data_IF_562854218040
#
_entry.id   IF_562854218040
#
_cell.length_a   1.000
_cell.length_b   1.000
_cell.length_c   1.000
_cell.angle_alpha   90.00
_cell.angle_beta   90.00
_cell.angle_gamma   90.00
#
_symmetry.space_group_name_H-M   'P 1'
#
loop_
_entity.id
_entity.type
_entity.pdbx_description
1 polymer ?
#
# COMPACT_ATOMS: atom_id res chain seq x y z
N UNK A 1 3.70 -21.78 19.31
CA UNK A 1 3.42 -21.44 18.06
C UNK A 1 3.01 -20.19 18.12
N UNK A 2 4.05 -19.46 17.88
CA UNK A 2 4.03 -17.93 18.06
C UNK A 2 3.31 -17.45 17.12
N UNK A 3 2.37 -17.13 16.72
CA UNK A 3 1.90 -16.00 15.70
C UNK A 3 2.28 -15.01 15.83
N UNK A 4 3.00 -14.28 14.97
CA UNK A 4 3.13 -12.86 14.96
C UNK A 4 2.71 -11.99 13.75
N UNK A 5 1.15 -11.83 13.99
CA UNK A 5 0.57 -11.37 12.93
C UNK A 5 1.40 -9.81 12.86
N UNK A 6 2.36 -9.77 11.33
CA UNK A 6 2.98 -8.56 11.50
C UNK A 6 2.28 -7.85 10.29
N UNK A 7 1.92 -6.44 10.75
CA UNK A 7 1.19 -5.12 9.95
C UNK A 7 2.13 -4.20 9.76
N UNK A 8 2.35 -4.23 8.13
CA UNK A 8 3.16 -3.53 7.78
C UNK A 8 2.55 -2.08 7.00
N UNK A 9 3.27 -0.69 7.21
CA UNK A 9 2.24 0.47 7.08
C UNK A 9 3.62 1.32 6.23
N UNK A 10 3.09 1.20 4.99
CA UNK A 10 3.52 1.70 3.56
C UNK A 10 3.25 2.93 3.51
N UNK A 11 3.83 4.16 3.98
CA UNK A 11 3.60 5.80 3.54
C UNK A 11 4.14 6.15 2.17
N UNK A 12 3.57 6.23 0.76
CA UNK A 12 4.72 5.95 -0.43
C UNK A 12 3.87 7.70 -0.97
N UNK A 13 5.09 7.88 -1.81
CA UNK A 13 4.57 9.17 -2.08
C UNK A 13 5.28 8.96 -3.71
N UNK A 14 4.19 9.51 -4.70
CA UNK A 14 4.47 9.20 -6.03
C UNK A 14 4.08 10.37 -7.11
N UNK A 15 4.27 10.76 -7.99
CA UNK A 15 4.54 11.73 -8.99
C UNK A 15 3.17 12.13 -8.97
N UNK A 16 2.15 11.02 -9.64
CA UNK A 16 1.00 11.17 -10.09
C UNK A 16 0.18 9.95 -9.28
N UNK A 17 -1.08 10.54 -9.21
CA UNK A 17 -1.86 9.46 -8.80
C UNK A 17 -1.65 7.69 -9.19
N UNK A 18 -1.70 7.76 -10.55
CA UNK A 18 -1.65 6.47 -11.81
C UNK A 18 -0.83 6.15 -11.24
N UNK A 19 0.72 6.13 -10.96
CA UNK A 19 1.82 6.12 -10.40
C UNK A 19 1.45 5.21 -8.78
N UNK A 20 0.75 6.16 -7.88
CA UNK A 20 0.69 5.58 -6.85
C UNK A 20 0.37 4.41 -6.80
N UNK A 21 -1.15 4.48 -7.38
CA UNK A 21 -1.75 3.35 -7.45
C UNK A 21 -1.48 1.93 -7.90
N UNK A 22 -0.17 2.16 -8.79
CA UNK A 22 0.40 0.89 -9.80
C UNK A 22 1.19 0.61 -8.59
N UNK A 23 1.68 0.87 -7.57
CA UNK A 23 2.34 0.48 -6.41
C UNK A 23 1.94 -0.71 -5.67
N UNK A 24 0.27 0.16 -5.08
CA UNK A 24 -0.57 -0.71 -4.61
C UNK A 24 -1.15 -1.56 -4.87
N UNK A 25 -1.80 -1.57 -6.57
CA UNK A 25 -1.49 -3.08 -7.16
C UNK A 25 -0.71 -4.12 -6.90
N UNK A 26 0.43 -3.52 -7.27
CA UNK A 26 1.62 -4.68 -6.80
C UNK A 26 1.77 -5.29 -6.01
N UNK A 27 1.81 -4.38 -4.79
CA UNK A 27 1.58 -4.83 -2.93
C UNK A 27 0.32 -5.90 -3.13
N UNK A 28 -1.14 -5.80 -3.87
CA UNK A 28 -2.11 -6.66 -3.14
C UNK A 28 -2.05 -7.53 -4.00
N UNK A 29 -0.64 -8.00 -4.71
CA UNK A 29 -0.66 -9.16 -5.78
C UNK A 29 0.36 -10.20 -4.79
N UNK A 30 1.12 -9.61 -3.81
CA UNK A 30 2.03 -10.23 -3.03
C UNK A 30 1.71 -10.18 -1.78
N UNK A 31 0.51 -9.67 -1.45
CA UNK A 31 0.68 -9.68 0.06
C UNK A 31 -1.48 -8.92 -0.07
N UNK A 32 -2.25 -9.65 1.16
CA UNK A 32 -3.24 -9.00 1.53
C UNK A 32 -2.87 -7.33 2.01
N UNK A 33 -4.09 -6.70 1.67
CA UNK A 33 -3.93 -4.97 1.69
C UNK A 33 -5.17 -4.91 2.29
N UNK A 34 -5.33 -3.89 3.24
CA UNK A 34 -6.49 -3.21 3.90
C UNK A 34 -7.52 -2.68 2.97
N UNK A 35 -7.31 -2.76 1.34
CA UNK A 35 -8.40 -2.69 0.65
C UNK A 35 -7.47 -1.01 -0.10
N UNK A 36 -8.12 -0.32 -0.95
CA UNK A 36 -7.90 0.65 -1.66
C UNK A 36 -8.01 1.84 -0.73
N UNK A 37 -6.23 2.30 -1.35
CA UNK A 37 -5.31 3.36 -0.76
C UNK A 37 -6.33 4.31 -0.83
N UNK A 38 -6.14 5.52 0.32
CA UNK A 38 -6.95 7.24 -0.04
C UNK A 38 -5.54 8.03 -0.63
N UNK A 39 -6.21 8.51 -1.55
CA UNK A 39 -4.78 9.57 -2.22
C UNK A 39 -5.09 10.96 -1.69
N UNK A 40 -3.87 11.13 -1.12
CA UNK A 40 -3.96 12.56 -0.50
C UNK A 40 -2.94 13.40 -0.91
N UNK A 41 -2.80 15.13 -1.53
CA UNK A 41 -2.41 15.88 -2.22
C UNK A 41 -2.15 16.91 -0.68
N UNK A 42 -0.78 16.92 -0.21
CA UNK A 42 -0.57 17.85 -0.20
C UNK A 42 -0.06 19.17 -0.36
N UNK A 43 -0.46 20.27 0.02
CA UNK A 43 -0.46 21.57 -0.32
C UNK A 43 0.89 22.01 -0.26
N UNK A 44 1.92 22.27 -1.62
CA UNK A 44 3.13 22.61 -1.70
C UNK A 44 4.37 21.42 -1.71
N UNK A 45 3.65 20.40 -1.22
CA UNK A 45 4.29 18.94 -1.70
C UNK A 45 4.19 18.01 -3.15
N UNK A 46 5.32 18.57 -3.32
CA UNK A 46 5.40 17.69 -4.78
C UNK A 46 5.10 15.98 -5.26
N UNK A 47 4.14 15.80 -6.10
CA UNK A 47 3.15 14.60 -6.21
C UNK A 47 1.96 14.11 -5.39
N UNK A 48 1.62 12.96 -4.73
CA UNK A 48 0.64 12.11 -4.09
C UNK A 48 1.09 11.63 -3.23
N UNK A 49 0.11 11.42 -2.26
CA UNK A 49 0.67 10.06 -0.84
C UNK A 49 -0.52 9.16 -1.00
N UNK A 50 0.26 8.71 -0.59
CA UNK A 50 -0.70 6.68 -0.57
C UNK A 50 -0.32 5.95 0.56
N UNK A 51 -1.52 5.73 2.01
CA UNK A 51 -1.31 4.48 3.06
C UNK A 51 -1.53 2.93 2.72
N UNK A 52 -0.33 2.41 2.40
CA UNK A 52 -1.20 0.90 2.42
C UNK A 52 -0.87 0.22 3.72
N UNK A 53 -1.90 -1.01 4.27
CA UNK A 53 -1.30 -1.86 5.07
C UNK A 53 -1.55 -2.72 4.71
N UNK A 54 -0.46 -3.79 4.58
CA UNK A 54 -0.12 -4.93 4.44
C UNK A 54 0.10 -6.06 5.38
N UNK A 55 -0.77 -7.21 5.43
CA UNK A 55 -0.68 -8.10 5.89
C UNK A 55 1.15 -9.15 5.34
N UNK A 56 1.98 -9.00 5.96
CA UNK A 56 3.20 -9.82 5.03
C UNK A 56 2.63 -11.43 5.30
N UNK A 57 2.50 -12.21 6.07
CA UNK A 57 1.67 -13.35 6.17
C UNK A 57 0.91 -14.19 5.06
N UNK A 58 0.38 -13.07 4.68
CA UNK A 58 -1.60 -13.45 3.85
C UNK A 58 -1.12 -12.91 2.66
N UNK A 59 -1.00 -14.24 1.94
CA UNK A 59 -1.01 -14.08 0.31
C UNK A 59 -1.84 -13.01 -0.06
N UNK A 60 -1.63 -12.78 -0.82
CA UNK A 60 -2.42 -11.19 -1.86
C UNK A 60 -2.91 -12.26 -3.37
N UNK A 61 -3.79 -11.22 -4.32
CA UNK A 61 -4.17 -12.14 -5.49
C UNK A 61 -3.63 -12.99 -6.31
N UNK A 62 -2.02 -13.14 -6.05
CA UNK A 62 -1.75 -13.98 -6.89
C UNK A 62 -1.54 -15.39 -6.47
N UNK A 63 -2.06 -15.90 -5.15
CA UNK A 63 -1.58 -16.96 -4.54
C UNK A 63 -2.67 -18.05 -4.55
#
# INVERSE_FOLDING_TARGET
MVVLDILVVLDITAADEATALAVQSELEQWWATSGAATVRRTPGAPGVQIRVYSDLRRAGTQA
#
